data_IF_481486835949
#
_entry.id   IF_481486835949
#
_cell.length_a   1.000
_cell.length_b   1.000
_cell.length_c   1.000
_cell.angle_alpha   90.00
_cell.angle_beta   90.00
_cell.angle_gamma   90.00
#
_symmetry.space_group_name_H-M   'P 1'
#
loop_
_entity.id
_entity.type
_entity.pdbx_description
1 polymer ?
#
# COMPACT_ATOMS: atom_id res chain seq x y z
N UNK A 1 16.67 -4.30 -4.77
CA UNK A 1 17.09 -3.28 -5.76
C UNK A 1 15.34 -1.98 -5.03
N UNK A 2 15.97 -0.72 -5.42
CA UNK A 2 14.77 -0.10 -5.21
C UNK A 2 13.84 -0.10 -6.07
N UNK A 3 12.29 -0.65 -5.98
CA UNK A 3 11.27 -0.58 -6.21
C UNK A 3 11.19 1.11 -6.82
N UNK A 4 10.13 1.09 -7.59
CA UNK A 4 9.66 2.45 -7.67
C UNK A 4 10.22 3.65 -8.30
N UNK A 5 11.51 3.66 -8.95
CA UNK A 5 12.54 4.58 -9.27
C UNK A 5 11.78 5.39 -10.85
N UNK A 6 12.02 5.21 -12.06
CA UNK A 6 11.31 5.33 -13.13
C UNK A 6 9.42 5.48 -13.05
N UNK A 7 8.96 4.78 -12.35
CA UNK A 7 7.65 4.68 -12.23
C UNK A 7 7.00 5.83 -11.10
N UNK A 8 7.92 5.96 -10.17
CA UNK A 8 7.57 7.16 -9.04
C UNK A 8 6.96 8.90 -9.92
N UNK A 9 7.96 8.98 -11.01
CA UNK A 9 7.49 10.51 -11.59
C UNK A 9 5.84 9.87 -12.35
N UNK A 10 5.32 8.98 -13.00
CA UNK A 10 4.21 8.64 -13.97
C UNK A 10 3.20 7.81 -13.09
N UNK A 11 3.20 7.44 -11.85
CA UNK A 11 2.41 6.76 -11.18
C UNK A 11 0.74 7.24 -11.07
N UNK A 12 0.80 8.55 -10.54
CA UNK A 12 -0.25 9.22 -10.17
C UNK A 12 -1.28 9.24 -11.79
N UNK A 13 -0.54 9.68 -12.73
CA UNK A 13 -1.09 9.09 -14.00
C UNK A 13 -1.57 7.60 -14.15
N UNK A 14 -0.68 6.56 -14.02
CA UNK A 14 -0.80 5.32 -14.59
C UNK A 14 -1.83 5.07 -13.65
N UNK A 15 -1.86 5.61 -12.38
CA UNK A 15 -3.29 4.74 -11.64
C UNK A 15 -4.24 5.98 -11.23
N UNK A 16 -4.63 6.97 -12.44
CA UNK A 16 -5.67 7.68 -12.26
C UNK A 16 -7.11 7.42 -11.92
N UNK A 17 -7.02 6.23 -12.61
CA UNK A 17 -8.34 5.62 -12.10
C UNK A 17 -8.45 4.65 -10.95
N UNK A 18 -7.83 4.92 -10.05
CA UNK A 18 -7.91 4.56 -8.59
C UNK A 18 -9.26 5.15 -8.06
N UNK A 19 -9.60 4.58 -7.19
CA UNK A 19 -10.79 4.94 -6.99
C UNK A 19 -10.14 5.57 -5.40
N UNK A 20 -9.46 6.02 -4.55
CA UNK A 20 -9.08 6.45 -3.76
C UNK A 20 -9.96 7.17 -3.31
N UNK A 21 -10.98 7.73 -3.13
CA UNK A 21 -12.26 8.65 -2.72
C UNK A 21 -13.15 7.28 -1.63
N UNK A 22 -13.15 6.52 -2.37
CA UNK A 22 -13.86 4.97 -1.94
C UNK A 22 -12.68 4.43 -0.92
N UNK A 23 -11.24 4.33 -1.06
CA UNK A 23 -10.84 4.00 -0.16
C UNK A 23 -11.04 4.56 1.33
N UNK A 24 -10.77 5.91 1.15
CA UNK A 24 -10.41 6.75 2.07
C UNK A 24 -11.80 6.93 2.93
N UNK A 25 -13.05 7.16 2.48
CA UNK A 25 -14.38 6.96 2.64
C UNK A 25 -14.57 5.53 3.62
N UNK A 26 -14.04 4.22 3.23
CA UNK A 26 -14.02 3.01 3.83
C UNK A 26 -13.20 3.09 4.92
N UNK A 27 -12.24 3.63 5.00
CA UNK A 27 -11.47 3.83 6.57
C UNK A 27 -12.11 4.68 7.53
N UNK A 28 -12.61 5.80 6.87
CA UNK A 28 -13.46 6.68 7.89
C UNK A 28 -14.70 5.65 8.42
N UNK A 29 -15.53 4.82 7.69
CA UNK A 29 -16.34 3.68 8.12
C UNK A 29 -15.99 3.13 9.17
N UNK A 30 -14.63 2.38 9.05
CA UNK A 30 -14.44 1.30 9.81
C UNK A 30 -13.96 1.73 10.98
N UNK A 31 -12.83 3.30 11.09
CA UNK A 31 -12.97 4.08 12.43
C UNK A 31 -14.36 4.31 13.13
N UNK A 32 -15.42 4.71 12.13
CA UNK A 32 -16.10 5.03 12.97
C UNK A 32 -17.12 3.56 13.53
N UNK A 33 -16.44 2.67 13.03
CA UNK A 33 -17.33 1.32 13.57
C UNK A 33 -16.39 0.76 15.07
N UNK A 34 -15.42 0.85 15.14
CA UNK A 34 -14.38 0.51 16.09
C UNK A 34 -14.76 1.41 17.42
N UNK A 35 -15.48 2.53 17.33
CA UNK A 35 -15.84 4.16 18.02
C UNK A 35 -14.24 4.22 18.99
N UNK A 36 -13.13 4.13 18.48
CA UNK A 36 -12.03 4.84 18.46
C UNK A 36 -11.50 6.29 18.42
N UNK A 37 -11.03 7.01 19.14
CA UNK A 37 -10.75 8.15 18.95
C UNK A 37 -9.52 8.23 17.77
N UNK A 38 -9.63 8.38 16.55
CA UNK A 38 -8.52 7.83 15.88
C UNK A 38 -8.18 9.56 14.92
N UNK A 39 -7.03 9.91 15.86
CA UNK A 39 -6.13 11.27 15.12
C UNK A 39 -4.70 11.06 14.38
N UNK A 40 -4.08 10.09 15.22
CA UNK A 40 -2.93 10.31 13.98
C UNK A 40 -2.64 8.71 13.61
N UNK A 41 -2.68 8.97 12.45
CA UNK A 41 -2.79 7.73 11.32
C UNK A 41 -1.48 7.70 10.57
N UNK A 42 -1.17 6.07 10.73
CA UNK A 42 -0.43 5.86 9.64
C UNK A 42 -0.49 5.36 8.50
N UNK A 43 0.01 5.64 7.12
CA UNK A 43 0.07 5.17 5.79
C UNK A 43 1.27 4.51 5.82
N UNK A 44 1.05 3.10 5.89
CA UNK A 44 1.82 1.92 5.78
C UNK A 44 2.16 1.84 3.76
N UNK A 45 3.18 1.89 3.13
CA UNK A 45 4.08 1.83 2.05
C UNK A 45 3.00 2.63 1.24
N UNK A 46 3.16 3.97 1.76
CA UNK A 46 1.94 5.52 1.60
C UNK A 46 2.09 5.60 -0.23
N UNK A 47 3.39 5.29 -1.09
CA UNK A 47 4.22 5.85 -2.33
C UNK A 47 3.88 7.12 -2.35
N UNK A 48 3.31 8.02 -3.01
CA UNK A 48 3.02 9.10 -3.88
C UNK A 48 2.36 9.29 -2.57
N UNK A 49 1.91 9.28 -1.81
CA UNK A 49 0.71 10.66 -0.89
C UNK A 49 -0.71 10.35 -1.22
N UNK A 50 -0.92 10.03 -2.00
CA UNK A 50 -2.24 10.51 -2.38
C UNK A 50 -3.04 10.17 -1.74
N UNK A 51 -3.27 9.23 -1.07
CA UNK A 51 -4.14 8.58 0.28
C UNK A 51 -4.01 9.43 1.21
N UNK A 52 -2.31 9.25 1.89
CA UNK A 52 -2.00 10.12 2.76
C UNK A 52 -2.76 11.44 2.75
N UNK A 53 -2.50 12.12 1.72
CA UNK A 53 -3.08 13.92 1.71
C UNK A 53 -4.80 14.35 1.89
N UNK A 54 -5.09 12.99 1.38
CA UNK A 54 -6.17 13.06 1.49
C UNK A 54 -6.94 12.36 2.94
N UNK A 55 -6.62 11.91 3.45
CA UNK A 55 -6.59 11.70 5.24
C UNK A 55 -6.64 13.20 5.87
N UNK A 56 -5.23 13.21 5.48
CA UNK A 56 -4.37 14.57 5.68
C UNK A 56 -6.11 15.81 5.87
N UNK A 57 -6.54 15.99 4.69
CA UNK A 57 -7.31 16.92 4.30
C UNK A 57 -8.70 16.81 4.97
N UNK A 58 -9.24 15.31 5.39
CA UNK A 58 -9.81 15.29 6.30
C UNK A 58 -10.16 14.97 8.26
N UNK A 59 -8.81 15.68 8.30
CA UNK A 59 -8.48 15.96 9.52
C UNK A 59 -7.85 14.84 10.34
N UNK A 60 -6.80 14.35 9.79
CA UNK A 60 -6.36 13.39 10.67
C UNK A 60 -4.83 14.05 10.40
N UNK A 61 -4.01 13.41 11.56
CA UNK A 61 -2.72 13.48 11.95
C UNK A 61 -2.08 12.40 10.76
N UNK A 62 -1.27 12.69 9.56
CA UNK A 62 -0.76 11.70 8.82
C UNK A 62 0.56 11.59 9.12
N UNK A 63 1.53 10.25 9.23
CA UNK A 63 2.05 9.37 8.86
C UNK A 63 2.26 8.91 7.67
N UNK A 64 3.14 9.24 6.53
CA UNK A 64 3.37 8.25 5.68
C UNK A 64 5.11 7.70 5.64
N UNK A 65 5.35 6.34 5.24
CA UNK A 65 6.22 5.07 5.26
C UNK A 65 6.20 5.24 4.32
N UNK A 66 7.65 4.97 3.44
CA UNK A 66 7.79 3.92 2.28
C UNK A 66 9.13 3.80 2.31
N UNK A 67 9.61 3.03 1.55
CA UNK A 67 10.85 2.67 1.01
C UNK A 67 11.29 3.10 0.15
N UNK A 68 11.00 3.82 -1.00
CA UNK A 68 11.18 4.27 -2.11
C UNK A 68 11.69 5.97 -2.01
N UNK A 69 12.41 6.75 -1.99
CA UNK A 69 12.55 7.64 -1.75
C UNK A 69 12.04 8.49 -3.16
N UNK A 70 12.23 8.23 -4.55
CA UNK A 70 10.91 8.36 -5.53
C UNK A 70 10.06 8.79 -4.94
N UNK A 71 9.54 7.82 -4.28
CA UNK A 71 7.39 7.97 -4.29
C UNK A 71 7.64 9.07 -3.31
N UNK A 72 8.36 9.34 -1.95
CA UNK A 72 8.24 9.79 -1.21
C UNK A 72 8.88 11.22 -1.64
N UNK A 73 9.62 12.00 -2.68
CA UNK A 73 9.87 13.46 -3.09
C UNK A 73 8.74 13.61 -3.56
N UNK A 74 8.14 13.01 -4.31
CA UNK A 74 6.59 12.59 -5.26
C UNK A 74 5.61 13.74 -4.30
N UNK A 75 5.42 12.79 -2.87
CA UNK A 75 4.05 13.06 -1.85
C UNK A 75 4.82 14.23 -1.17
N UNK A 76 5.92 14.71 -1.33
CA UNK A 76 6.22 15.66 -0.28
C UNK A 76 6.03 16.78 -1.00
N UNK A 77 6.47 16.85 -2.71
CA UNK A 77 6.09 18.05 -3.17
C UNK A 77 4.37 18.19 -3.66
N UNK A 78 4.04 16.97 -3.62
CA UNK A 78 2.21 17.43 -3.60
C UNK A 78 2.02 17.60 -2.09
N UNK A 79 2.45 17.56 -1.20
CA UNK A 79 2.18 18.08 0.20
C UNK A 79 2.16 19.58 0.55
N UNK A 80 2.94 20.31 -0.39
CA UNK A 80 3.26 21.46 -0.16
C UNK A 80 1.93 22.29 -0.26
N UNK A 81 1.65 23.17 0.67
CA UNK A 81 0.51 23.96 1.02
C UNK A 81 -0.84 23.44 1.84
N UNK A 82 -0.81 22.29 2.32
CA UNK A 82 -1.63 21.61 2.96
C UNK A 82 -1.33 22.49 4.64
N UNK A 83 -2.39 22.71 5.49
CA UNK A 83 -2.62 23.42 6.47
C UNK A 83 -1.81 23.01 7.46
N UNK A 84 -1.94 21.21 7.28
CA UNK A 84 -1.38 19.94 8.19
C UNK A 84 -0.73 19.16 7.16
N UNK A 85 0.71 19.17 6.82
CA UNK A 85 0.93 18.16 5.69
C UNK A 85 1.67 17.03 6.50
N UNK A 86 1.20 16.01 5.86
CA UNK A 86 1.87 14.65 6.40
C UNK A 86 3.14 14.37 6.80
N UNK A 87 3.62 13.68 7.66
CA UNK A 87 5.36 13.55 7.88
C UNK A 87 5.40 12.06 7.23
N UNK A 88 6.71 12.21 6.42
CA UNK A 88 6.89 11.62 5.43
C UNK A 88 8.56 10.69 5.87
N UNK A 89 8.70 9.57 6.21
CA UNK A 89 9.37 8.68 6.45
C UNK A 89 9.91 7.83 5.19
N UNK A 90 11.55 8.20 5.04
CA UNK A 90 11.73 6.89 3.79
C UNK A 90 12.37 5.79 4.94
N UNK A 91 11.47 4.83 5.16
CA UNK A 91 12.07 3.41 5.74
C UNK A 91 11.38 1.83 4.89
N UNK A 92 11.88 0.65 5.27
CA UNK A 92 11.62 -0.79 5.16
C UNK A 92 10.16 -0.60 5.78
N UNK A 93 9.28 -1.38 5.65
CA UNK A 93 7.92 -1.81 6.28
C UNK A 93 8.59 -2.52 7.33
N UNK A 94 9.22 -3.32 7.37
CA UNK A 94 9.64 -4.62 8.00
C UNK A 94 10.68 -3.76 9.16
N UNK A 95 11.29 -2.63 8.84
CA UNK A 95 11.91 -2.03 10.08
C UNK A 95 11.69 -0.83 10.50
N UNK A 96 10.30 -0.54 10.25
CA UNK A 96 9.14 0.58 10.88
C UNK A 96 9.59 0.61 12.52
N UNK A 97 10.02 1.82 12.48
CA UNK A 97 10.61 2.66 13.83
C UNK A 97 9.59 4.28 13.67
N UNK A 98 9.26 4.08 14.99
CA UNK A 98 8.51 5.98 15.21
C UNK A 98 8.57 6.02 16.46
N UNK A 99 8.41 7.37 16.95
CA UNK A 99 9.08 8.08 18.25
C UNK A 99 7.77 7.47 19.10
N UNK A 100 6.51 6.93 18.97
CA UNK A 100 5.31 6.82 19.38
C UNK A 100 4.23 5.93 18.70
N UNK A 101 3.17 5.93 19.32
CA UNK A 101 2.14 4.59 19.26
C UNK A 101 1.43 5.82 18.35
N UNK A 102 0.56 5.45 17.41
CA UNK A 102 -0.54 5.52 16.22
C UNK A 102 -1.55 5.04 17.01
N UNK A 103 -2.96 5.64 16.54
CA UNK A 103 -4.63 5.58 16.96
C UNK A 103 -4.75 4.07 15.90
N UNK A 104 -4.22 4.19 14.52
CA UNK A 104 -4.83 4.08 13.59
C UNK A 104 -3.35 3.06 12.75
N UNK A 105 -3.66 2.11 11.70
CA UNK A 105 -2.87 2.04 10.62
C UNK A 105 -3.44 1.48 9.53
N UNK A 106 -2.94 2.10 8.22
CA UNK A 106 -3.84 1.19 6.85
C UNK A 106 -2.39 1.23 5.89
N UNK A 107 -2.33 0.15 4.88
CA UNK A 107 -1.50 -0.43 4.13
C UNK A 107 -2.02 -0.25 2.96
N UNK A 108 -2.68 0.80 1.95
CA UNK A 108 -3.12 0.30 0.83
C UNK A 108 -2.78 -0.11 -0.19
N UNK A 109 -3.21 -0.23 -1.05
CA UNK A 109 -2.83 -0.07 -3.24
C UNK A 109 -1.96 -1.57 -2.73
N UNK A 110 -2.82 -3.17 -2.33
CA UNK A 110 -1.25 -3.80 -2.70
C UNK A 110 -0.10 -4.19 -1.84
N UNK A 111 0.04 -2.78 -1.17
CA UNK A 111 1.50 -2.59 -0.55
C UNK A 111 1.44 -3.95 0.60
N UNK A 112 0.96 -4.33 0.77
CA UNK A 112 0.77 -6.13 1.21
C UNK A 112 1.70 -7.30 0.87
N UNK A 113 1.60 -7.16 -0.66
CA UNK A 113 1.64 -7.86 -1.59
C UNK A 113 3.35 -8.11 -1.84
N UNK A 114 3.96 -6.67 -1.24
CA UNK A 114 5.33 -6.64 -1.49
C UNK A 114 6.23 -6.94 -0.17
N UNK A 115 5.56 -7.52 0.95
CA UNK A 115 6.25 -7.87 1.33
C UNK A 115 6.79 -9.31 1.72
N UNK A 116 7.69 -10.08 1.76
CA UNK A 116 8.45 -11.50 1.64
C UNK A 116 7.62 -12.22 2.36
N UNK A 117 7.06 -13.16 2.95
CA UNK A 117 6.35 -14.21 3.85
C UNK A 117 7.20 -14.09 4.75
N UNK A 118 8.78 -14.04 4.86
CA UNK A 118 9.74 -14.10 5.99
C UNK A 118 10.00 -12.93 6.41
N UNK A 119 9.21 -12.06 5.98
CA UNK A 119 9.57 -10.53 7.12
C UNK A 119 7.86 -10.36 7.38
N UNK A 120 7.47 -11.23 6.86
CA UNK A 120 5.89 -10.84 7.47
C UNK A 120 5.73 -10.58 9.14
N UNK A 121 6.19 -11.79 9.67
CA UNK A 121 5.97 -11.82 10.57
C UNK A 121 6.95 -10.00 12.03
N UNK A 122 7.95 -9.78 11.18
CA UNK A 122 8.81 -8.94 12.25
C UNK A 122 7.66 -7.48 11.93
N UNK A 123 7.33 -7.18 10.32
CA UNK A 123 6.20 -6.31 10.33
C UNK A 123 5.06 -6.10 11.08
N UNK A 124 4.53 -7.43 11.24
CA UNK A 124 3.38 -7.32 12.12
C UNK A 124 3.66 -7.22 13.32
N UNK A 125 5.28 -7.04 14.16
CA UNK A 125 5.31 -7.49 15.47
C UNK A 125 5.36 -5.92 15.49
N UNK A 126 6.27 -4.94 14.35
CA UNK A 126 6.47 -3.57 14.47
C UNK A 126 5.16 -3.00 14.56
N UNK A 127 4.33 -3.52 14.01
CA UNK A 127 2.92 -2.74 13.75
C UNK A 127 1.77 -2.82 15.30
N UNK A 128 2.49 -3.90 15.83
CA UNK A 128 1.82 -4.14 17.25
C UNK A 128 2.76 -3.36 17.89
N UNK A 129 4.24 -3.07 18.33
CA UNK A 129 4.39 -2.04 19.19
C UNK A 129 3.92 -0.37 18.69
N UNK A 130 3.83 -0.10 17.22
CA UNK A 130 3.81 0.86 16.97
C UNK A 130 2.38 1.64 17.38
N UNK A 131 1.39 0.55 16.88
CA UNK A 131 0.21 1.00 16.93
C UNK A 131 -0.65 1.12 18.62
N UNK A 132 -1.66 1.62 19.12
CA UNK A 132 -1.34 1.66 20.37
C UNK A 132 -2.45 0.53 20.76
N UNK A 133 -2.43 -0.06 22.56
CA UNK A 133 -3.90 -1.03 22.52
C UNK A 133 -5.04 -0.36 22.30
N UNK A 134 -5.67 -1.75 21.69
CA UNK A 134 -7.30 -1.06 21.03
C UNK A 134 -7.13 -0.15 19.65
N UNK A 135 -6.02 0.05 19.31
CA UNK A 135 -5.76 0.96 17.64
C UNK A 135 -6.01 -0.29 16.72
N UNK A 136 -6.62 0.05 15.98
CA UNK A 136 -6.62 -0.61 14.85
C UNK A 136 -5.61 -0.30 13.26
N UNK A 137 -5.59 -1.50 12.86
CA UNK A 137 -5.05 -2.21 11.09
C UNK A 137 -5.36 -2.42 10.51
N UNK A 138 -5.84 -1.52 9.25
CA UNK A 138 -6.13 -2.12 7.58
C UNK A 138 -5.44 -2.26 6.99
N UNK A 139 -5.57 -3.15 6.07
CA UNK A 139 -4.90 -3.62 4.71
C UNK A 139 -5.55 -4.23 3.53
N UNK A 140 -5.05 -3.76 2.87
CA UNK A 140 -5.59 -4.63 1.17
C UNK A 140 -4.77 -5.75 0.80
N UNK A 141 -5.00 -6.10 -0.21
CA UNK A 141 -4.02 -7.11 -1.03
C UNK A 141 -4.63 -7.76 -2.43
N UNK A 142 -3.87 -7.92 -2.90
CA UNK A 142 -4.65 -9.01 -4.30
C UNK A 142 -4.86 -10.41 -3.80
N UNK A 143 -6.15 -10.93 -4.04
CA UNK A 143 -6.12 -12.16 -3.68
C UNK A 143 -5.06 -13.45 -4.43
N UNK A 144 -4.82 -14.21 -3.83
CA UNK A 144 -4.18 -15.60 -4.45
C UNK A 144 -4.60 -15.60 -5.61
N UNK A 145 -6.44 -15.80 -5.82
CA UNK A 145 -7.22 -16.50 -7.19
C UNK A 145 -6.81 -15.11 -8.47
N UNK A 146 -6.52 -13.87 -7.98
CA UNK A 146 -6.68 -13.02 -9.06
C UNK A 146 -4.94 -12.96 -9.17
N UNK A 147 -3.67 -12.73 -7.73
CA UNK A 147 -1.70 -12.97 -8.88
C UNK A 147 -2.11 -14.03 -9.73
N UNK A 148 -2.82 -15.16 -9.59
CA UNK A 148 -2.39 -16.68 -10.20
C UNK A 148 -3.42 -16.25 -11.65
N UNK A 149 -4.54 -15.64 -11.56
CA UNK A 149 -4.85 -15.60 -12.95
C UNK A 149 -4.40 -14.28 -13.82
N UNK A 150 -3.23 -13.53 -13.57
CA UNK A 150 -2.65 -12.45 -14.29
C UNK A 150 -1.65 -13.18 -15.04
N UNK A 151 -0.70 -14.37 -14.50
CA UNK A 151 0.06 -14.90 -15.46
C UNK A 151 0.25 -15.41 -16.97
N UNK A 152 1.06 -14.66 -17.00
CA UNK A 152 1.24 -14.40 -19.19
C UNK A 152 0.50 -13.74 -19.27
N UNK A 153 -0.03 -12.25 -18.68
CA UNK A 153 -1.17 -11.35 -19.19
C UNK A 153 0.16 -10.09 -18.97
N UNK A 154 -0.39 -9.80 -20.78
CA UNK A 154 0.31 -8.45 -21.43
C UNK A 154 -1.02 -7.16 -20.92
N UNK A 155 -0.64 -6.27 -20.41
CA UNK A 155 -1.00 -4.50 -20.43
C UNK A 155 -0.19 -3.53 -20.49
N UNK A 156 -1.19 -2.76 -21.74
CA UNK A 156 -0.83 -1.53 -21.86
C UNK A 156 -1.27 -0.37 -21.16
N UNK A 157 -0.35 0.47 -20.42
CA UNK A 157 -1.22 1.68 -20.27
C UNK A 157 -0.59 3.11 -20.63
N UNK A 158 -1.26 3.89 -21.40
CA UNK A 158 -0.84 4.74 -22.38
C UNK A 158 -1.52 5.62 -21.60
N UNK A 159 -0.80 6.94 -21.84
CA UNK A 159 -1.33 8.41 -21.52
C UNK A 159 -0.30 9.15 -22.26
N UNK A 160 -0.53 10.41 -22.24
CA UNK A 160 0.05 11.88 -23.31
C UNK A 160 1.18 11.41 -23.60
N UNK A 161 2.20 11.69 -22.13
CA UNK A 161 3.61 11.36 -22.22
C UNK A 161 4.41 10.16 -21.53
N UNK A 162 3.38 9.26 -21.29
CA UNK A 162 4.40 7.89 -21.04
C UNK A 162 3.49 6.83 -21.59
N UNK A 163 4.20 5.79 -21.98
CA UNK A 163 3.25 4.00 -21.88
C UNK A 163 4.25 3.40 -21.60
N UNK A 164 3.49 2.69 -20.81
CA UNK A 164 3.97 1.39 -20.32
C UNK A 164 3.41 0.09 -20.25
N UNK A 165 4.07 -0.92 -20.48
CA UNK A 165 3.98 -2.43 -20.72
C UNK A 165 4.19 -2.87 -20.00
N UNK A 166 3.55 -3.46 -19.45
CA UNK A 166 2.90 -4.85 -18.09
C UNK A 166 3.45 -6.04 -18.78
N UNK A 167 4.15 -6.53 -17.92
CA UNK A 167 4.31 -8.24 -18.11
C UNK A 167 4.08 -9.07 -16.69
N UNK A 168 3.13 -9.71 -16.95
CA UNK A 168 3.14 -10.91 -15.62
C UNK A 168 3.79 -11.87 -15.48
N UNK A 169 4.49 -12.34 -14.47
CA UNK A 169 5.07 -13.82 -14.74
C UNK A 169 5.39 -14.38 -13.44
N UNK A 170 4.10 -15.59 -13.33
CA UNK A 170 3.86 -15.99 -12.11
C UNK A 170 4.98 -17.27 -11.84
N UNK A 171 5.70 -17.51 -10.96
CA UNK A 171 6.61 -17.99 -10.51
C UNK A 171 5.78 -18.54 -9.26
N UNK A 172 5.59 -20.08 -9.29
CA UNK A 172 4.74 -20.53 -8.91
C UNK A 172 5.18 -21.51 -7.54
N UNK A 173 6.62 -21.81 -8.04
CA UNK A 173 7.11 -22.34 -7.02
C UNK A 173 8.12 -20.98 -5.50
N UNK A 174 7.83 -20.38 -5.62
CA UNK A 174 8.37 -19.19 -5.05
C UNK A 174 7.08 -18.23 -4.31
N UNK A 175 6.10 -18.72 -4.40
CA UNK A 175 4.80 -17.97 -4.16
C UNK A 175 4.15 -16.73 -4.58
N UNK A 176 4.75 -16.02 -6.02
CA UNK A 176 4.99 -14.69 -6.40
C UNK A 176 5.12 -14.57 -7.45
N UNK A 177 4.36 -13.64 -7.96
CA UNK A 177 4.52 -12.65 -9.35
C UNK A 177 4.94 -11.84 -9.81
N UNK A 178 5.95 -11.77 -10.51
CA UNK A 178 6.89 -10.86 -11.11
C UNK A 178 6.25 -9.91 -12.42
N UNK A 179 6.49 -8.46 -12.11
CA UNK A 179 6.00 -7.51 -13.19
C UNK A 179 6.45 -7.08 -13.24
N UNK A 180 7.36 -7.42 -14.79
CA UNK A 180 8.35 -6.63 -15.83
C UNK A 180 7.88 -5.16 -16.32
N UNK A 181 8.21 -4.29 -16.36
CA UNK A 181 7.59 -3.14 -17.06
C UNK A 181 8.38 -2.71 -17.86
N UNK A 182 8.16 -2.42 -19.28
CA UNK A 182 9.02 -1.51 -20.06
C UNK A 182 8.43 0.05 -20.08
N UNK A 183 9.07 1.12 -19.33
CA UNK A 183 8.36 2.56 -19.20
C UNK A 183 9.03 3.55 -20.55
N UNK A 184 7.80 4.08 -21.47
CA UNK A 184 8.87 4.79 -22.23
C UNK A 184 7.92 6.14 -21.91
N UNK A 185 8.80 7.03 -21.73
CA UNK A 185 8.80 8.70 -21.51
C UNK A 185 8.86 9.57 -22.75
N UNK A 186 8.20 10.28 -23.11
CA UNK A 186 8.52 11.10 -24.42
C UNK A 186 8.96 12.42 -23.31
N UNK A 187 10.39 12.65 -24.06
CA UNK A 187 11.61 13.60 -23.59
C UNK A 187 11.64 14.78 -25.18
N UNK A 188 10.30 15.52 -25.09
CA UNK A 188 10.50 16.55 -26.29
C UNK A 188 10.53 15.98 -28.00
N UNK A 189 9.76 14.42 -28.08
CA UNK A 189 9.18 14.14 -28.94
C UNK A 189 10.70 13.10 -29.45
N UNK A 190 11.19 12.84 -28.77
CA UNK A 190 12.29 11.45 -28.17
C UNK A 190 11.54 10.47 -27.24
N UNK A 191 11.38 9.58 -26.98
CA UNK A 191 10.98 8.89 -26.16
C UNK A 191 12.23 7.69 -25.77
N UNK A 192 12.13 7.76 -24.23
CA UNK A 192 12.84 7.36 -23.64
C UNK A 192 12.41 6.14 -23.15
N UNK A 193 13.13 4.87 -23.15
CA UNK A 193 12.93 3.54 -22.33
C UNK A 193 13.45 3.19 -20.84
N UNK A 194 13.13 3.01 -19.86
CA UNK A 194 13.52 2.23 -19.06
C UNK A 194 12.90 1.29 -18.33
N UNK A 195 13.50 0.20 -17.33
CA UNK A 195 12.83 -1.02 -17.27
C UNK A 195 12.54 -1.16 -15.29
N UNK A 196 11.67 -1.59 -15.12
CA UNK A 196 11.71 -2.02 -13.70
C UNK A 196 11.02 -3.09 -13.53
N UNK A 197 11.22 -4.08 -12.29
CA UNK A 197 10.25 -5.55 -11.94
C UNK A 197 10.15 -5.35 -10.76
N UNK A 198 9.16 -5.70 -10.51
CA UNK A 198 8.29 -5.73 -9.09
C UNK A 198 7.77 -7.11 -8.65
N UNK A 199 8.03 -7.41 -7.33
CA UNK A 199 7.58 -8.46 -7.30
C UNK A 199 6.35 -8.50 -5.95
N UNK A 200 5.33 -9.25 -6.52
CA UNK A 200 4.31 -9.41 -5.15
C UNK A 200 3.90 -10.42 -5.13
N UNK A 201 3.88 -11.27 -3.53
CA UNK A 201 4.23 -12.45 -2.78
C UNK A 201 2.44 -12.60 -2.74
N UNK A 202 2.15 -13.83 -3.11
CA UNK A 202 0.93 -14.46 -3.18
C UNK A 202 0.69 -14.48 -1.71
N UNK A 203 -0.08 -14.51 -0.61
CA UNK A 203 -0.73 -14.23 0.84
C UNK A 203 -1.60 -14.53 1.22
N UNK A 204 -1.79 -16.32 1.50
CA UNK A 204 -3.03 -16.90 1.66
C UNK A 204 -4.10 -15.91 3.30
N UNK A 205 -5.18 -15.67 3.26
CA UNK A 205 -5.99 -15.11 4.39
C UNK A 205 -5.34 -15.87 5.99
N UNK A 206 -5.22 -17.47 5.74
CA UNK A 206 -5.16 -17.96 6.93
C UNK A 206 -3.63 -17.76 7.13
N UNK A 207 -3.06 -17.62 6.40
CA UNK A 207 -1.33 -17.10 6.97
C UNK A 207 -1.45 -16.15 7.69
N UNK A 208 -1.77 -14.70 6.87
CA UNK A 208 -1.75 -12.97 7.30
C UNK A 208 -2.43 -13.73 9.29
N UNK A 209 -3.64 -13.70 8.89
CA UNK A 209 -4.50 -14.44 10.21
C UNK A 209 -3.48 -15.08 11.07
N UNK A 210 -2.87 -16.02 10.83
CA UNK A 210 -2.35 -16.94 12.34
C UNK A 210 -1.08 -15.63 12.54
N UNK A 211 -0.22 -14.86 11.62
CA UNK A 211 0.88 -14.25 12.27
C UNK A 211 -0.19 -13.10 13.00
N UNK A 212 -0.74 -12.62 12.18
CA UNK A 212 -1.64 -11.54 13.29
C UNK A 212 -2.11 -12.13 14.53
N UNK A 213 -2.72 -13.17 14.81
CA UNK A 213 -3.30 -13.92 16.17
C UNK A 213 -1.75 -13.82 17.21
N UNK A 214 -0.73 -14.73 15.98
CA UNK A 214 0.32 -15.03 17.28
C UNK A 214 0.95 -13.36 17.68
N UNK A 215 0.86 -11.81 17.35
CA UNK A 215 1.51 -10.90 17.70
C UNK A 215 0.08 -10.17 18.41
N UNK A 216 -0.37 -11.10 18.92
CA UNK A 216 -1.44 -10.33 19.93
C UNK A 216 -2.51 -9.27 19.46
N UNK A 217 -2.63 -9.01 17.96
CA UNK A 217 -4.26 -8.53 16.92
C UNK A 217 -5.62 -9.80 17.26
N UNK A 218 -6.28 -8.93 17.46
CA UNK A 218 -7.71 -10.10 17.12
C UNK A 218 -8.70 -9.34 16.33
N UNK A 219 -10.09 -9.62 16.21
CA UNK A 219 -11.26 -9.84 15.41
C UNK A 219 -11.01 -9.41 13.97
N UNK A 220 -9.95 -10.14 13.77
CA UNK A 220 -9.40 -9.99 12.54
C UNK A 220 -10.35 -10.51 11.36
N UNK A 221 -10.73 -9.80 10.65
CA UNK A 221 -11.91 -9.32 9.91
C UNK A 221 -12.00 -9.33 8.14
N UNK A 222 -12.11 -10.48 7.37
CA UNK A 222 -12.05 -10.39 5.59
C UNK A 222 -13.04 -9.24 5.62
N UNK A 223 -13.27 -8.09 4.83
CA UNK A 223 -13.82 -7.36 4.72
C UNK A 223 -14.79 -7.61 3.37
N UNK A 224 -16.10 -7.62 3.36
CA UNK A 224 -16.72 -7.82 2.44
C UNK A 224 -17.40 -6.87 1.40
N UNK A 225 -17.39 -5.57 2.07
CA UNK A 225 -18.23 -4.61 1.64
C UNK A 225 -17.16 -3.50 1.50
N UNK A 226 -15.44 -3.83 1.26
CA UNK A 226 -14.56 -2.89 0.79
C UNK A 226 -14.40 -2.48 -0.53
N UNK A 227 -13.92 -1.79 -1.17
CA UNK A 227 -13.63 -1.07 -2.68
C UNK A 227 -13.11 -2.17 -2.94
N UNK A 228 -13.34 -1.83 -4.54
CA UNK A 228 -12.82 -3.07 -5.26
C UNK A 228 -12.96 -4.59 -5.18
N UNK A 229 -13.66 -5.08 -4.01
CA UNK A 229 -13.88 -6.73 -3.65
C UNK A 229 -13.76 -7.41 -5.16
N UNK A 230 -14.81 -6.89 -5.70
CA UNK A 230 -15.21 -7.78 -7.25
C UNK A 230 -14.08 -7.76 -7.64
N UNK A 231 -13.46 -6.96 -7.88
CA UNK A 231 -12.23 -7.04 -9.11
C UNK A 231 -10.54 -7.30 -8.20
N UNK A 232 -10.95 -8.78 -7.36
CA UNK A 232 -9.77 -9.56 -6.87
C UNK A 232 -9.13 -8.98 -5.65
N UNK A 233 -9.42 -7.89 -4.97
CA UNK A 233 -8.93 -6.58 -3.99
C UNK A 233 -9.59 -7.56 -2.19
N UNK A 234 -8.52 -7.86 -1.57
CA UNK A 234 -9.14 -8.67 -0.68
C UNK A 234 -8.63 -7.26 0.84
N UNK A 235 -9.60 -6.78 1.50
CA UNK A 235 -9.54 -5.77 3.11
C UNK A 235 -9.49 -6.75 4.20
N UNK A 236 -8.46 -6.76 4.59
CA UNK A 236 -8.38 -6.98 6.40
C UNK A 236 -8.60 -6.12 7.40
N UNK A 237 -9.50 -6.08 8.84
CA UNK A 237 -9.08 -5.57 9.42
C UNK A 237 -8.43 -6.31 11.05
N UNK A 238 -7.92 -5.78 11.44
CA UNK A 238 -7.05 -6.49 12.80
C UNK A 238 -7.28 -5.32 13.85
N UNK A 239 -7.36 -5.58 15.40
CA UNK A 239 -6.98 -4.74 16.29
C UNK A 239 -6.40 -4.95 17.27
N UNK A 240 -5.47 -4.13 17.47
CA UNK A 240 -4.43 -4.15 17.91
C UNK A 240 -4.97 -5.06 19.36
N UNK A 241 -4.34 -5.83 20.44
CA UNK A 241 -4.94 -6.66 21.65
C UNK A 241 -3.72 -5.15 23.07
N UNK A 242 -4.52 -5.57 23.94
CA UNK A 242 -3.96 -4.78 25.15
C UNK A 242 -2.45 -5.65 25.41
#
# INVERSE_FOLDING_TARGET
MSCYGPLAQWYDQLTGDVPYREFADFYEKEFARHKGDFHLVLDLCCGTGTLTRMMAQRGYEMIGVDASVEMLMQAGEKSQGLETPPLYLCQDASELDLYGTVDAAYCSLDGMNYIPPEDMPELIKRLQLFIRPGGLFIFDLRSPEWLRSMDGQIYVDEQDDVLCLWRADLVEDEGLIVYGMDIFSNQGGLWRREREEHEEFIHEFEFLKAALEKEGFRDIILCKDAPQVKLGRQFITAIRGE
#
